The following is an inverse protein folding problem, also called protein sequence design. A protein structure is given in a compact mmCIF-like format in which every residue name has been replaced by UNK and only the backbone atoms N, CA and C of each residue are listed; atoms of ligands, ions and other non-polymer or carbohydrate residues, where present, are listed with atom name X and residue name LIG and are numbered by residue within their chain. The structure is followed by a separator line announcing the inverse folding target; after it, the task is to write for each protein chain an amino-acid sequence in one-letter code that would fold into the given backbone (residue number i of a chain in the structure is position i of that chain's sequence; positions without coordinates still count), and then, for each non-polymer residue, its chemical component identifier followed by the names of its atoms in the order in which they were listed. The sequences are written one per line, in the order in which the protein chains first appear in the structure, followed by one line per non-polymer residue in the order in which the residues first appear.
data_IF_327761954102
#
_entry.id   IF_327761954102
#
_cell.length_a   1.000
_cell.length_b   1.000
_cell.length_c   1.000
_cell.angle_alpha   90.00
_cell.angle_beta   90.00
_cell.angle_gamma   90.00
#
_symmetry.space_group_name_H-M   'P 1'
#
loop_
_entity.id
_entity.type
_entity.pdbx_description
1 polymer ?
#
# COMPACT_ATOMS: atom_id res chain seq x y z
N UNK A 1 27.43 -0.06 -6.23
CA UNK A 1 26.71 -0.43 -7.66
C UNK A 1 25.42 -0.14 -7.16
N UNK A 2 24.36 0.96 -7.84
CA UNK A 2 22.81 1.12 -7.48
C UNK A 2 22.40 -0.67 -8.08
N UNK A 3 21.33 -0.80 -7.05
CA UNK A 3 20.47 -2.21 -7.51
C UNK A 3 19.30 -1.26 -8.42
N UNK A 4 19.34 -1.30 -9.74
CA UNK A 4 18.22 -0.61 -10.76
C UNK A 4 17.55 -1.78 -11.00
N UNK A 5 17.59 -2.52 -10.76
CA UNK A 5 16.00 -3.98 -10.90
C UNK A 5 15.02 -3.62 -10.23
N UNK A 6 14.14 -3.69 -11.78
CA UNK A 6 12.95 -3.69 -11.39
C UNK A 6 12.21 -4.07 -9.73
N UNK A 7 11.78 -3.45 -9.09
CA UNK A 7 10.56 -3.52 -7.90
C UNK A 7 9.48 -4.21 -8.01
N UNK A 8 8.50 -4.95 -7.89
CA UNK A 8 7.60 -5.54 -7.27
C UNK A 8 6.75 -4.86 -6.45
N UNK A 9 6.27 -4.23 -6.51
CA UNK A 9 5.02 -2.90 -5.39
C UNK A 9 3.70 -3.28 -5.34
N UNK A 10 2.91 -4.19 -4.69
CA UNK A 10 1.21 -3.96 -4.21
C UNK A 10 0.69 -2.84 -3.50
N UNK A 11 0.01 -2.26 -4.30
CA UNK A 11 -0.55 -0.95 -4.10
C UNK A 11 -2.41 -1.31 -3.27
N UNK A 12 -2.28 -0.90 -2.31
CA UNK A 12 -3.23 -1.62 -1.74
C UNK A 12 -4.45 -0.70 -1.36
N UNK A 13 -5.59 -0.49 -1.79
CA UNK A 13 -6.33 0.08 -1.70
C UNK A 13 -7.41 0.09 -0.44
N UNK A 14 -7.76 1.26 0.44
CA UNK A 14 -8.42 0.91 1.57
C UNK A 14 -10.12 1.30 1.41
N UNK A 15 -10.22 1.68 0.10
CA UNK A 15 -11.84 2.25 0.40
C UNK A 15 -12.64 1.24 -0.92
N UNK A 16 -13.64 1.10 -0.25
CA UNK A 16 -15.27 0.25 -0.93
C UNK A 16 -16.34 1.39 -1.22
N UNK A 17 -16.29 2.69 -0.97
CA UNK A 17 -16.91 3.21 -1.34
C UNK A 17 -17.81 3.82 -2.51
N UNK A 18 -18.53 3.60 -2.97
CA UNK A 18 -19.29 3.84 -4.18
C UNK A 18 -18.40 5.59 -5.26
N UNK A 19 -18.30 5.88 -4.25
CA UNK A 19 -17.41 7.46 -4.77
C UNK A 19 -16.45 7.81 -4.11
N UNK A 20 -15.60 6.97 -4.62
CA UNK A 20 -14.22 6.78 -3.69
C UNK A 20 -13.28 7.64 -3.96
N UNK A 21 -12.97 8.32 -3.94
CA UNK A 21 -11.73 9.27 -4.37
C UNK A 21 -10.28 8.88 -4.45
N UNK A 22 -10.12 7.61 -3.51
CA UNK A 22 -8.61 7.15 -3.40
C UNK A 22 -8.81 6.54 -4.13
N UNK A 23 -9.12 5.71 -5.36
CA UNK A 23 -9.26 5.56 -6.53
C UNK A 23 -7.68 6.29 -7.51
N UNK A 24 -8.48 7.17 -7.50
CA UNK A 24 -7.41 8.43 -8.40
C UNK A 24 -5.99 8.62 -7.75
N UNK A 25 -5.63 8.60 -6.11
CA UNK A 25 -4.28 8.32 -5.74
C UNK A 25 -3.80 7.09 -5.89
N UNK A 26 -4.66 5.96 -6.01
CA UNK A 26 -3.88 4.53 -6.24
C UNK A 26 -3.38 4.33 -7.50
N UNK A 27 -4.15 5.17 -8.55
CA UNK A 27 -4.09 4.81 -9.88
C UNK A 27 -2.47 5.73 -10.12
N UNK A 28 -2.38 6.86 -9.91
CA UNK A 28 -1.49 7.89 -9.20
C UNK A 28 -0.33 7.40 -9.21
N UNK A 29 -0.15 6.45 -8.04
CA UNK A 29 0.81 6.01 -7.25
C UNK A 29 1.17 4.76 -8.55
N UNK A 30 0.37 4.06 -9.03
CA UNK A 30 0.62 2.75 -9.83
C UNK A 30 1.65 3.46 -11.29
N UNK A 31 0.46 4.67 -11.48
CA UNK A 31 1.25 4.57 -13.05
C UNK A 31 2.62 5.51 -12.52
N UNK A 32 2.97 6.26 -11.59
CA UNK A 32 4.33 6.85 -11.26
C UNK A 32 4.96 5.68 -10.82
N UNK A 33 5.02 4.69 -10.44
CA UNK A 33 5.87 3.25 -10.24
C UNK A 33 6.62 3.23 -11.50
N UNK A 34 5.10 2.80 -12.50
CA UNK A 34 5.67 2.42 -13.85
C UNK A 34 6.33 2.88 -14.36
N UNK A 35 6.16 4.41 -14.54
CA UNK A 35 7.23 5.72 -14.88
C UNK A 35 8.75 5.21 -14.76
N UNK A 36 8.60 4.50 -13.52
CA UNK A 36 10.12 4.83 -13.00
C UNK A 36 10.37 3.40 -13.11
N UNK A 37 9.66 2.13 -13.96
CA UNK A 37 9.96 1.32 -14.33
C UNK A 37 10.17 0.01 -13.25
N UNK A 38 8.55 0.73 -12.53
CA UNK A 38 8.78 -0.81 -11.37
C UNK A 38 7.50 -1.71 -11.99
N UNK A 39 7.38 -2.73 -11.19
CA UNK A 39 5.68 -3.23 -11.39
C UNK A 39 5.07 -3.13 -10.42
N UNK A 40 3.81 -2.09 -10.82
CA UNK A 40 2.86 -1.70 -9.80
C UNK A 40 1.27 -2.59 -9.52
N UNK A 41 1.35 -3.74 -8.87
CA UNK A 41 0.09 -4.18 -8.81
C UNK A 41 -0.99 -3.38 -7.81
N UNK A 42 -1.90 -2.72 -8.69
CA UNK A 42 -3.28 -2.39 -7.63
C UNK A 42 -4.35 -3.88 -7.10
N UNK A 43 -4.35 -4.03 -5.60
CA UNK A 43 -4.94 -4.34 -4.78
C UNK A 43 -6.77 -3.67 -4.75
N UNK A 44 -7.04 -3.83 -5.30
CA UNK A 44 -8.61 -2.96 -5.13
C UNK A 44 -9.64 -3.76 -4.42
N UNK A 45 -10.06 -4.01 -2.53
CA UNK A 45 -11.40 -4.56 -2.69
C UNK A 45 -12.39 -4.30 -2.94
N UNK A 46 -12.92 -3.64 -4.11
CA UNK A 46 -13.95 -3.78 -4.69
C UNK A 46 -14.12 -4.64 -5.94
N UNK A 47 -12.47 -5.04 -6.60
CA UNK A 47 -12.21 -6.13 -7.33
C UNK A 47 -11.90 -7.37 -6.89
N UNK A 48 -11.33 -7.76 -5.83
CA UNK A 48 -10.85 -8.63 -4.90
C UNK A 48 -11.67 -8.49 -3.48
N UNK A 49 -12.95 -9.21 -3.64
CA UNK A 49 -13.75 -9.32 -2.47
C UNK A 49 -13.48 -10.45 -1.61
N UNK A 50 -12.98 -9.98 -0.47
CA UNK A 50 -12.34 -10.92 0.70
C UNK A 50 -13.67 -10.87 1.81
N UNK A 51 -13.82 -12.35 2.29
CA UNK A 51 -15.17 -11.98 3.26
C UNK A 51 -14.47 -11.37 4.52
N UNK A 52 -15.45 -11.20 5.64
CA UNK A 52 -14.80 -10.78 7.35
C UNK A 52 -13.91 -11.73 7.40
N UNK A 53 -12.33 -11.60 8.00
CA UNK A 53 -11.60 -12.45 8.76
C UNK A 53 -12.60 -13.40 9.12
N UNK A 54 -12.65 -14.71 8.93
CA UNK A 54 -12.48 -15.49 9.93
C UNK A 54 -11.85 -16.99 9.92
N UNK A 55 -10.66 -16.72 9.22
CA UNK A 55 -9.81 -17.55 9.16
C UNK A 55 -8.82 -16.65 8.35
N UNK A 56 -7.59 -16.62 8.85
CA UNK A 56 -5.99 -16.07 8.07
C UNK A 56 -5.69 -17.16 6.61
N UNK A 57 -4.69 -16.50 5.87
CA UNK A 57 -4.00 -17.96 4.68
C UNK A 57 -3.48 -18.74 5.39
N UNK A 58 -2.89 -18.64 6.44
CA UNK A 58 -1.77 -19.23 6.96
C UNK A 58 -2.22 -20.59 7.73
N UNK A 59 -3.87 -20.48 8.50
CA UNK A 59 -4.64 -21.23 8.67
C UNK A 59 -5.25 -22.30 7.50
N UNK A 60 -5.18 -22.81 6.40
CA UNK A 60 -5.81 -22.84 5.48
C UNK A 60 -4.30 -23.95 5.27
N UNK A 61 -4.60 -25.54 4.41
CA UNK A 61 -3.82 -26.47 3.94
C UNK A 61 -3.09 -25.59 2.66
N UNK A 62 -2.15 -25.79 2.19
CA UNK A 62 -1.02 -25.24 1.16
C UNK A 62 -1.76 -25.18 -0.13
N UNK A 63 -2.20 -24.58 -0.91
CA UNK A 63 -2.92 -24.79 -1.90
C UNK A 63 -4.57 -24.91 -2.14
N UNK A 64 -5.41 -24.99 -0.34
CA UNK A 64 -6.10 -24.81 -0.17
C UNK A 64 -7.11 -23.45 0.21
N UNK A 65 -6.37 -22.10 0.17
CA UNK A 65 -6.95 -21.22 0.61
C UNK A 65 -8.34 -20.77 -1.11
N UNK A 66 -9.13 -20.10 -1.11
CA UNK A 66 -10.11 -19.56 -2.05
C UNK A 66 -9.07 -18.98 -2.57
N UNK A 67 -9.41 -19.14 -4.11
CA UNK A 67 -8.54 -17.93 -5.34
C UNK A 67 -7.93 -17.12 -5.15
N UNK A 68 -8.61 -16.05 -4.85
CA UNK A 68 -8.24 -14.93 -4.16
C UNK A 68 -7.56 -14.63 -2.98
N UNK A 69 -7.28 -15.66 -2.18
CA UNK A 69 -6.60 -15.48 -1.16
C UNK A 69 -5.04 -16.08 -2.01
N UNK A 70 -5.33 -17.04 -2.49
CA UNK A 70 -4.01 -17.93 -3.57
C UNK A 70 -3.36 -16.37 -4.59
N UNK A 71 -4.45 -16.04 -4.98
CA UNK A 71 -4.01 -15.12 -5.67
C UNK A 71 -2.75 -13.71 -5.50
N UNK A 72 -3.61 -13.54 -4.16
CA UNK A 72 -2.93 -12.34 -3.42
C UNK A 72 -1.61 -12.71 -2.62
N UNK A 73 -2.19 -14.18 -2.18
CA UNK A 73 -0.50 -14.60 -1.46
C UNK A 73 0.47 -14.54 -2.38
N UNK A 74 0.14 -15.42 -3.76
CA UNK A 74 1.73 -15.21 -5.29
C UNK A 74 2.22 -13.77 -5.22
N UNK A 75 1.40 -12.46 -5.33
CA UNK A 75 1.97 -11.49 -5.23
C UNK A 75 2.04 -10.76 -3.51
N UNK A 76 1.68 -11.58 -2.97
CA UNK A 76 2.90 -10.94 -1.75
C UNK A 76 4.18 -11.28 -1.31
N UNK A 77 4.41 -12.18 -1.50
CA UNK A 77 5.69 -13.15 -1.76
C UNK A 77 6.59 -12.57 -2.64
N UNK A 78 6.05 -12.15 -3.95
CA UNK A 78 6.68 -11.79 -4.63
C UNK A 78 7.44 -10.03 -4.38
N UNK A 79 6.70 -10.03 -3.75
CA UNK A 79 6.45 -8.01 -3.39
C UNK A 79 7.47 -8.24 -2.95
N UNK A 80 8.47 -6.53 -3.49
CA UNK A 80 9.85 -5.62 -2.54
C UNK A 80 9.06 -4.87 -1.72
N UNK A 81 7.93 -4.59 -1.83
CA UNK A 81 7.34 -3.55 -0.86
C UNK A 81 6.14 -3.06 -0.84
N UNK A 82 4.95 -3.07 0.00
CA UNK A 82 4.07 -2.79 0.41
C UNK A 82 3.44 -1.03 0.33
N UNK A 83 2.58 -0.22 -1.04
CA UNK A 83 2.02 0.74 -0.73
C UNK A 83 0.60 1.11 -0.26
N UNK A 84 0.14 1.76 1.11
CA UNK A 84 -1.24 1.30 1.14
C UNK A 84 -1.77 2.77 1.48
N UNK A 85 -2.57 3.02 0.34
CA UNK A 85 -3.52 4.25 -0.14
C UNK A 85 -4.66 4.00 0.87
N UNK A 86 -4.65 5.06 1.84
CA UNK A 86 -5.67 5.19 3.07
C UNK A 86 -6.48 5.89 2.91
N UNK A 87 -8.08 6.20 2.73
CA UNK A 87 -8.75 7.15 3.88
C UNK A 87 -8.68 7.37 5.25
N UNK A 88 -9.14 8.13 5.31
CA UNK A 88 -9.73 8.44 6.95
C UNK A 88 -10.85 8.49 7.38
N UNK A 89 -11.39 7.12 8.19
CA UNK A 89 -12.92 6.87 8.54
C UNK A 89 -12.92 7.35 10.19
N UNK A 90 -13.86 8.37 10.26
CA UNK A 90 -13.99 8.66 12.13
C UNK A 90 -12.42 8.73 12.83
N UNK A 91 -11.61 8.93 11.81
CA UNK A 91 -10.11 9.07 12.39
C UNK A 91 -9.15 7.74 12.62
N UNK A 92 -9.85 6.76 11.99
CA UNK A 92 -9.60 5.60 11.66
C UNK A 92 -9.35 5.13 9.89
N UNK A 93 -8.33 3.76 10.58
CA UNK A 93 -8.26 2.84 9.20
C UNK A 93 -9.66 2.44 8.85
N UNK A 94 -9.70 2.56 7.55
CA UNK A 94 -11.13 1.93 6.82
C UNK A 94 -11.14 0.17 6.68
N UNK A 95 -12.04 -0.03 7.45
CA UNK A 95 -12.33 -1.37 7.55
C UNK A 95 -12.07 -2.75 6.66
N UNK A 96 -12.28 -1.90 5.19
CA UNK A 96 -11.85 -2.75 3.88
C UNK A 96 -10.50 -3.11 4.01
N UNK A 97 -9.50 -1.85 4.49
CA UNK A 97 -8.17 -2.13 4.53
C UNK A 97 -7.37 -2.93 5.91
N UNK A 98 -8.44 -2.48 6.89
CA UNK A 98 -8.22 -3.63 7.84
C UNK A 98 -7.96 -5.15 7.58
N UNK A 99 -9.39 -5.19 6.81
CA UNK A 99 -9.63 -6.45 6.27
C UNK A 99 -9.16 -7.37 5.61
N UNK A 100 -8.58 -6.72 4.55
CA UNK A 100 -7.20 -6.93 3.50
C UNK A 100 -6.27 -6.96 4.10
N UNK A 101 -5.50 -6.76 5.05
CA UNK A 101 -4.41 -6.53 5.85
C UNK A 101 -3.93 -7.81 6.74
N UNK A 102 -5.44 -7.81 7.83
CA UNK A 102 -5.81 -8.89 8.33
C UNK A 102 -5.68 -10.72 8.02
N UNK A 103 -5.66 -10.93 6.68
CA UNK A 103 -5.90 -12.09 6.20
C UNK A 103 -4.39 -12.80 5.46
N UNK A 104 -3.17 -12.28 6.21
CA UNK A 104 -2.36 -12.15 6.12
C UNK A 104 -1.05 -11.73 6.98
N UNK A 105 -0.16 -12.79 7.15
CA UNK A 105 0.97 -12.33 8.10
C UNK A 105 2.37 -12.23 7.48
N UNK A 106 2.78 -13.36 7.46
CA UNK A 106 4.15 -14.09 7.33
C UNK A 106 4.24 -13.51 5.17
N UNK A 107 3.37 -13.31 4.41
CA UNK A 107 3.35 -12.91 3.48
C UNK A 107 3.94 -11.73 3.45
N UNK A 108 3.71 -10.43 4.31
CA UNK A 108 4.44 -9.07 4.37
C UNK A 108 5.68 -9.17 5.30
N UNK A 109 6.52 -9.87 5.72
CA UNK A 109 8.09 -9.74 6.44
C UNK A 109 8.98 -9.34 6.06
N UNK A 110 10.03 -8.25 6.34
CA UNK A 110 11.00 -8.03 5.84
C UNK A 110 10.45 -7.42 4.64
N UNK A 111 9.64 -6.61 4.39
CA UNK A 111 9.19 -5.89 3.31
C UNK A 111 8.95 -4.23 3.70
N UNK A 112 9.31 -2.78 3.45
CA UNK A 112 8.99 -2.02 3.55
C UNK A 112 7.41 -1.41 3.32
N UNK A 113 6.70 -0.65 3.97
CA UNK A 113 5.59 -0.21 3.69
C UNK A 113 5.60 1.32 3.71
N UNK A 114 5.07 1.82 2.57
CA UNK A 114 5.02 3.23 2.68
C UNK A 114 3.14 3.45 2.46
N UNK A 115 2.95 5.17 3.43
CA UNK A 115 1.70 5.00 3.43
C UNK A 115 1.17 6.21 2.84
N UNK A 116 0.28 6.59 1.83
CA UNK A 116 -0.38 7.22 1.32
C UNK A 116 -1.75 7.38 1.97
N UNK A 117 -2.06 8.98 2.19
CA UNK A 117 -3.01 8.88 3.00
C UNK A 117 -3.98 9.88 2.51
N UNK A 118 -5.06 9.52 2.63
CA UNK A 118 -6.25 11.51 1.88
C UNK A 118 -7.53 11.59 2.47
N UNK A 119 -8.42 12.43 3.25
CA UNK A 119 -9.07 13.28 3.18
C UNK A 119 -9.73 13.72 2.57
N UNK A 120 -11.31 14.08 2.71
CA UNK A 120 -12.24 15.19 2.22
C UNK A 120 -11.85 16.76 2.68
N UNK A 121 -11.78 16.38 3.84
CA UNK A 121 -11.31 17.60 4.73
C UNK A 121 -9.72 18.22 4.36
N UNK A 122 -9.38 19.36 5.14
CA UNK A 122 -7.84 19.41 5.59
C UNK A 122 -6.98 19.01 6.16
N UNK A 123 -7.15 17.85 6.94
CA UNK A 123 -6.34 16.74 7.38
C UNK A 123 -5.37 15.56 6.67
N UNK A 124 -5.93 15.76 5.80
CA UNK A 124 -4.88 14.69 4.75
C UNK A 124 -5.08 13.04 5.17
N UNK A 125 -5.88 12.70 6.19
CA UNK A 125 -5.95 11.16 6.65
C UNK A 125 -4.62 10.65 7.64
N UNK A 126 -4.17 12.05 7.78
CA UNK A 126 -2.98 11.58 8.99
C UNK A 126 -3.25 10.39 10.26
N UNK A 127 -4.47 10.90 10.90
CA UNK A 127 -4.57 9.95 12.03
C UNK A 127 -4.88 8.64 11.40
N UNK A 128 -5.57 8.13 10.61
CA UNK A 128 -5.37 6.73 10.22
C UNK A 128 -3.83 6.35 10.01
N UNK A 129 -3.04 6.65 9.04
CA UNK A 129 -1.82 6.57 9.17
C UNK A 129 -1.12 6.47 10.01
N UNK A 130 -1.14 7.19 11.61
CA UNK A 130 -0.66 6.82 12.40
C UNK A 130 -1.10 5.45 13.09
N UNK A 131 -2.18 5.04 13.33
CA UNK A 131 -3.06 3.88 13.21
C UNK A 131 -2.33 2.72 12.40
N UNK A 132 -2.08 2.75 10.99
CA UNK A 132 -1.31 2.20 10.20
C UNK A 132 -0.08 1.80 10.42
N UNK A 133 0.94 2.52 10.89
CA UNK A 133 2.01 2.46 11.75
C UNK A 133 2.12 1.86 12.36
N UNK A 134 1.33 1.60 14.01
CA UNK A 134 1.32 0.37 14.76
C UNK A 134 0.69 -0.94 14.13
N UNK A 135 -0.36 -1.18 13.10
CA UNK A 135 -0.62 -2.23 12.21
C UNK A 135 0.49 -2.82 11.83
N UNK A 136 1.11 -2.23 10.96
CA UNK A 136 2.25 -2.24 10.08
C UNK A 136 3.28 -3.16 10.66
N UNK A 137 3.85 -2.53 11.70
CA UNK A 137 4.59 -3.12 12.50
C UNK A 137 4.53 -4.42 12.59
N UNK A 138 3.51 -4.44 13.71
CA UNK A 138 3.23 -5.81 14.32
C UNK A 138 2.69 -6.62 12.99
N UNK A 139 2.65 -6.15 11.68
CA UNK A 139 2.27 -7.31 10.67
C UNK A 139 3.97 -7.07 10.05
N UNK A 140 5.14 -6.87 10.39
CA UNK A 140 6.23 -7.00 10.00
C UNK A 140 6.98 -6.24 9.10
N UNK A 141 5.75 -5.47 8.52
CA UNK A 141 6.46 -4.32 7.75
C UNK A 141 6.80 -2.93 8.24
N UNK A 142 7.73 -2.96 8.25
CA UNK A 142 8.41 -0.77 8.60
C UNK A 142 8.12 -0.30 7.90
N UNK A 143 7.26 1.13 8.47
CA UNK A 143 7.13 1.90 7.61
C UNK A 143 8.44 2.85 7.48
N UNK A 144 8.33 3.41 6.21
CA UNK A 144 9.31 4.42 5.62
C UNK A 144 8.12 5.87 6.42
N UNK A 145 9.57 6.79 7.01
CA UNK A 145 9.04 7.82 7.67
C UNK A 145 8.08 8.32 6.84
N UNK A 146 8.16 9.36 5.94
CA UNK A 146 7.63 10.10 4.91
C UNK A 146 6.41 9.40 4.59
N UNK A 147 5.23 10.16 4.88
CA UNK A 147 3.75 10.21 4.36
C UNK A 147 3.54 11.08 3.00
N UNK A 148 3.09 10.68 2.18
CA UNK A 148 2.14 10.66 1.03
C UNK A 148 0.59 11.61 1.74
N UNK A 149 0.52 12.49 1.96
CA UNK A 149 -0.97 12.84 2.53
C UNK A 149 -1.54 14.00 1.83
N UNK A 150 -2.45 13.55 1.46
CA UNK A 150 -2.95 14.50 0.19
C UNK A 150 -4.93 14.90 1.03
N UNK A 151 -4.13 16.17 1.61
CA UNK A 151 -6.03 16.99 2.13
C UNK A 151 -7.02 17.06 0.91
N UNK A 152 -8.05 17.49 1.59
CA UNK A 152 -8.83 17.55 -0.08
C UNK A 152 -8.82 17.19 -1.22
N UNK A 153 -8.47 15.91 -1.01
CA UNK A 153 -8.36 15.19 -2.17
C UNK A 153 -9.27 15.20 -3.82
N UNK A 154 -10.31 15.49 -3.38
CA UNK A 154 -11.54 16.06 -4.25
C UNK A 154 -10.86 17.38 -5.06
N UNK A 155 -10.08 18.02 -4.48
CA UNK A 155 -9.35 19.22 -5.04
C UNK A 155 -7.95 19.30 -5.46
N UNK A 156 -7.54 18.86 -4.44
CA UNK A 156 -5.87 18.59 -5.17
C UNK A 156 -5.17 17.65 -6.22
N UNK A 157 -6.23 16.68 -6.28
CA UNK A 157 -6.56 15.99 -7.80
C UNK A 157 -7.40 15.74 -8.79
N UNK A 158 -6.88 16.00 -9.77
CA UNK A 158 -7.89 16.32 -11.40
C UNK A 158 -8.74 15.10 -11.52
N UNK A 159 -9.89 15.19 -12.13
CA UNK A 159 -10.61 13.91 -12.89
C UNK A 159 -9.79 12.04 -13.47
N UNK A 160 -8.55 12.44 -13.56
CA UNK A 160 -7.65 11.75 -14.09
C UNK A 160 -6.87 11.55 -13.34
N UNK A 161 -6.96 11.93 -11.78
CA UNK A 161 -6.04 11.96 -10.80
C UNK A 161 -4.43 12.34 -11.10
N UNK A 162 -4.31 13.20 -11.94
CA UNK A 162 -3.27 13.70 -12.25
C UNK A 162 -3.03 14.81 -10.57
N UNK A 163 -1.86 15.32 -10.01
CA UNK A 163 -2.34 16.64 -8.85
C UNK A 163 -2.03 18.30 -10.18
N UNK A 164 -2.96 19.00 -9.11
CA UNK A 164 -3.20 20.02 -9.65
C UNK A 164 -2.52 21.69 -9.24
N UNK A 165 -1.47 20.28 -8.66
CA UNK A 165 -0.11 21.74 -8.35
C UNK A 165 0.72 21.08 -8.14
N UNK A 166 2.06 21.82 -8.03
CA UNK A 166 3.29 21.42 -8.21
C UNK A 166 4.12 21.06 -7.18
N UNK A 167 3.46 21.24 -5.84
CA UNK A 167 3.69 20.61 -4.54
C UNK A 167 3.28 19.49 -4.24
N UNK A 168 2.17 19.12 -5.02
CA UNK A 168 1.65 18.16 -4.53
C UNK A 168 2.71 16.77 -5.27
N UNK A 169 2.75 16.67 -6.39
CA UNK A 169 3.75 16.42 -7.65
C UNK A 169 5.38 16.31 -6.66
N UNK A 170 5.58 16.78 -6.17
CA UNK A 170 6.85 17.23 -5.66
C UNK A 170 7.56 16.75 -4.43
N UNK A 171 6.26 16.30 -3.81
CA UNK A 171 6.12 15.52 -2.36
C UNK A 171 5.86 14.15 -2.63
N UNK A 172 4.81 13.55 -3.84
CA UNK A 172 4.75 12.54 -4.36
C UNK A 172 6.49 11.94 -4.50
N UNK A 173 6.85 12.66 -5.67
CA UNK A 173 8.21 12.17 -5.92
C UNK A 173 9.56 11.74 -4.73
N UNK A 174 9.44 12.48 -3.85
CA UNK A 174 10.68 12.63 -2.58
C UNK A 174 9.90 11.50 -1.84
N UNK A 175 8.41 11.33 -1.67
CA UNK A 175 7.71 10.20 -0.93
C UNK A 175 8.25 8.37 -1.74
N UNK A 176 8.19 8.62 -3.10
CA UNK A 176 8.53 7.71 -4.05
C UNK A 176 9.85 7.33 -3.81
N UNK A 177 10.79 8.38 -3.85
CA UNK A 177 12.40 8.20 -3.94
C UNK A 177 12.85 7.47 -2.60
N UNK A 178 11.93 7.93 -1.49
CA UNK A 178 12.16 7.41 -0.14
C UNK A 178 11.84 6.01 -0.30
N UNK A 179 10.56 5.65 -0.63
CA UNK A 179 10.26 4.14 -0.50
C UNK A 179 11.08 3.44 -1.70
N UNK A 180 11.38 3.84 -2.36
CA UNK A 180 12.14 2.77 -3.63
C UNK A 180 13.75 2.43 -3.00
N UNK A 181 14.08 3.47 -2.51
CA UNK A 181 15.36 3.71 -1.30
C UNK A 181 15.43 2.28 -0.01
N UNK A 182 14.19 2.55 0.14
CA UNK A 182 13.92 0.85 1.57
C UNK A 182 13.55 0.02 0.63
N UNK A 183 13.21 -0.30 -0.56
CA UNK A 183 12.69 -1.35 -1.16
C UNK A 183 14.01 -1.98 -1.39
N UNK A 184 14.32 -1.45 -2.26
CA UNK A 184 15.85 -1.88 -2.67
C UNK A 184 16.80 -2.66 -1.50
N UNK A 185 16.91 -1.57 -0.59
CA UNK A 185 17.63 -1.89 0.76
C UNK A 185 17.65 -3.22 1.30
N UNK A 186 15.87 -3.04 1.49
CA UNK A 186 15.61 -4.72 1.81
C UNK A 186 15.48 -5.68 1.49
N UNK A 187 15.35 -5.40 0.20
CA UNK A 187 15.44 -6.79 -0.67
C UNK A 187 16.75 -7.33 -0.72
N UNK A 188 17.56 -6.47 -1.41
CA UNK A 188 19.26 -6.83 -1.42
C UNK A 188 19.56 -7.76 -0.06
N UNK A 189 19.07 -7.27 1.47
CA UNK A 189 19.00 -7.27 2.34
C UNK A 189 18.07 -9.54 2.66
N UNK A 190 17.21 -9.41 2.39
CA UNK A 190 16.47 -10.46 2.37
C UNK A 190 17.35 -11.34 1.24
N UNK A 191 17.97 -11.22 0.22
CA UNK A 191 18.48 -11.94 -0.83
C UNK A 191 20.07 -12.57 0.12
N UNK A 192 20.21 -12.27 1.12
CA UNK A 192 21.54 -12.48 2.22
C UNK A 192 21.22 -13.78 3.17
N UNK A 193 19.19 -13.47 3.18
CA UNK A 193 18.81 -14.33 4.42
C UNK A 193 17.87 -13.10 5.35
N UNK A 194 16.75 -13.81 5.93
CA UNK A 194 16.11 -13.50 7.30
C UNK A 194 16.40 -13.41 8.78
N UNK A 195 16.12 -13.22 9.31
CA UNK A 195 16.36 -13.43 11.01
C UNK A 195 15.38 -14.57 11.18
N UNK A 196 14.15 -14.92 10.62
CA UNK A 196 13.11 -16.02 10.75
C UNK A 196 12.62 -16.17 9.79
#
# INVERSE_FOLDING_TARGET
MSDTAPLTIAVLLGSVRVDRQGIKAARLLVSALEKRGHEAVLVDPMEIRLPLLDRMYKEYPKGGAPAELEQLASLYRRADGFLLVSAEYNHGVPPALKNLLDHFLEEYFWRPSAIACYSAGGFGGVRAAMQLRMILGELGMPSIPSLFSIPRIGEALADDGQPKDERTTKQMERFLDEFEWYAHALRRQRASGTPY
#
